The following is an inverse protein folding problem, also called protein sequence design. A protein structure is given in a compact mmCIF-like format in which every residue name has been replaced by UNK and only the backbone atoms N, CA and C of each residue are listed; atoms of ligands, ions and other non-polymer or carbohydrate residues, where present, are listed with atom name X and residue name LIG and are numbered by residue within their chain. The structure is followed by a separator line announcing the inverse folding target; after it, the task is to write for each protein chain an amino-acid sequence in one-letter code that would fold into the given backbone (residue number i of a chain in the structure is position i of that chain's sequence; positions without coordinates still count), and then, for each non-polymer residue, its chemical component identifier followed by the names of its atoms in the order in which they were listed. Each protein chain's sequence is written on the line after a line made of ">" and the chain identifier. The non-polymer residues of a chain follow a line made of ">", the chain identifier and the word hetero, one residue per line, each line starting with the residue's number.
data_IF_451175881101
#
_entry.id   IF_451175881101
#
_cell.length_a   1.000
_cell.length_b   1.000
_cell.length_c   1.000
_cell.angle_alpha   90.00
_cell.angle_beta   90.00
_cell.angle_gamma   90.00
#
_symmetry.space_group_name_H-M   'P 1'
#
loop_
_entity.id
_entity.type
_entity.pdbx_description
1 polymer ?
#
# COMPACT_ATOMS: atom_id res chain seq x y z
N UNK A 1 2.27 24.00 -18.57
CA UNK A 1 1.79 24.98 -17.86
C UNK A 1 0.66 24.85 -16.50
N UNK A 2 -0.26 24.14 -16.58
CA UNK A 2 -0.75 23.30 -15.64
C UNK A 2 -0.38 22.58 -14.37
N UNK A 3 0.68 21.78 -14.98
CA UNK A 3 1.09 20.68 -14.19
C UNK A 3 2.62 21.97 -13.25
N UNK A 4 2.81 22.52 -14.06
CA UNK A 4 4.20 23.67 -13.72
C UNK A 4 3.34 24.34 -11.78
N UNK A 5 2.26 24.60 -12.12
CA UNK A 5 1.56 25.70 -10.80
C UNK A 5 0.99 24.88 -10.17
N UNK A 6 0.84 23.50 -10.18
CA UNK A 6 0.07 22.84 -9.26
C UNK A 6 1.36 21.60 -8.20
N UNK A 7 3.07 21.73 -9.08
CA UNK A 7 4.01 21.35 -8.76
C UNK A 7 4.56 22.47 -7.64
N UNK A 8 4.27 24.04 -8.10
CA UNK A 8 4.41 24.60 -7.22
C UNK A 8 3.34 25.17 -5.93
N UNK A 9 2.59 24.94 -5.97
CA UNK A 9 1.35 24.93 -4.71
C UNK A 9 2.09 23.68 -3.95
N UNK A 10 2.42 22.32 -4.32
CA UNK A 10 2.94 21.45 -3.74
C UNK A 10 4.43 21.34 -2.91
N UNK A 11 4.89 22.66 -3.60
CA UNK A 11 6.38 23.33 -3.15
C UNK A 11 5.84 24.15 -1.80
N UNK A 12 4.66 24.83 -2.11
CA UNK A 12 4.23 25.71 -1.20
C UNK A 12 3.81 25.37 0.24
N UNK A 13 2.83 24.30 -0.10
CA UNK A 13 2.23 23.59 1.05
C UNK A 13 2.75 22.77 1.89
N UNK A 14 3.85 21.91 1.17
CA UNK A 14 5.51 21.52 2.16
C UNK A 14 6.03 22.13 2.68
N UNK A 15 6.16 23.51 2.58
CA UNK A 15 7.19 24.59 3.16
C UNK A 15 6.55 25.14 4.60
N UNK A 16 5.10 25.54 4.64
CA UNK A 16 4.24 25.85 5.38
C UNK A 16 4.15 24.85 6.22
N UNK A 17 3.83 23.45 5.89
CA UNK A 17 3.64 22.59 6.70
C UNK A 17 4.92 22.33 7.41
N UNK A 18 6.40 22.47 7.21
CA UNK A 18 7.45 21.80 7.79
C UNK A 18 7.57 21.75 9.47
N UNK A 19 6.96 22.96 10.04
CA UNK A 19 7.08 23.17 11.46
C UNK A 19 6.12 21.91 12.01
N UNK A 20 5.17 21.31 11.74
CA UNK A 20 4.02 20.59 11.91
C UNK A 20 4.93 18.96 11.26
N UNK A 21 5.69 18.55 10.41
CA UNK A 21 6.08 17.76 9.96
C UNK A 21 7.17 17.45 10.82
N UNK A 22 7.72 15.85 10.79
CA UNK A 22 9.02 15.45 11.45
C UNK A 22 9.98 15.56 10.55
N UNK A 23 11.48 15.36 10.83
CA UNK A 23 12.30 15.87 9.41
C UNK A 23 12.91 14.92 9.03
N UNK A 24 11.84 13.69 9.36
CA UNK A 24 11.95 12.71 8.00
C UNK A 24 11.18 12.52 6.58
N UNK A 25 10.04 13.04 7.28
CA UNK A 25 8.31 13.45 6.47
C UNK A 25 9.07 14.78 5.60
N UNK A 26 9.91 15.71 6.24
CA UNK A 26 10.11 16.37 5.45
C UNK A 26 10.78 16.53 4.36
N UNK A 27 11.89 15.86 4.72
CA UNK A 27 13.36 15.27 3.91
C UNK A 27 12.33 14.34 2.92
N UNK A 28 11.33 13.69 3.28
CA UNK A 28 10.85 12.60 1.68
C UNK A 28 9.63 13.62 0.77
N UNK A 29 9.39 14.41 1.75
CA UNK A 29 8.25 15.34 0.91
C UNK A 29 9.59 16.45 -0.40
N UNK A 30 10.28 16.76 0.61
CA UNK A 30 11.67 17.12 -0.81
C UNK A 30 12.05 16.62 -1.27
N UNK A 31 12.21 15.34 -1.25
CA UNK A 31 12.96 14.27 -2.39
C UNK A 31 11.72 14.10 -3.14
N UNK A 32 10.72 14.02 -2.69
CA UNK A 32 9.22 13.54 -3.86
C UNK A 32 9.06 15.28 -4.77
N UNK A 33 9.06 16.14 -4.21
CA UNK A 33 9.06 17.35 -4.64
C UNK A 33 10.02 17.52 -5.90
N UNK A 34 11.38 16.86 -5.45
CA UNK A 34 12.37 17.41 -6.52
C UNK A 34 12.15 16.62 -7.79
N UNK A 35 11.78 15.09 -7.06
CA UNK A 35 11.90 14.27 -8.44
C UNK A 35 10.91 14.45 -9.43
N UNK A 36 9.61 14.96 -9.14
CA UNK A 36 8.65 15.27 -10.02
C UNK A 36 8.79 16.42 -10.88
N UNK A 37 9.73 17.44 -10.46
CA UNK A 37 10.27 18.53 -10.97
C UNK A 37 11.73 18.11 -11.57
N UNK A 38 11.93 17.35 -11.36
CA UNK A 38 12.69 16.43 -13.06
C UNK A 38 12.34 15.76 -13.69
N UNK A 39 11.03 15.39 -13.67
CA UNK A 39 9.79 14.31 -14.66
C UNK A 39 9.25 15.26 -15.24
N UNK A 40 8.93 16.60 -14.97
CA UNK A 40 8.54 17.45 -15.51
C UNK A 40 9.19 18.28 -17.01
N UNK A 41 10.23 18.37 -16.12
CA UNK A 41 11.84 18.75 -16.85
C UNK A 41 12.33 18.01 -18.01
N UNK A 42 12.47 16.67 -17.88
CA UNK A 42 12.19 15.61 -18.91
C UNK A 42 11.24 15.46 -19.80
N UNK A 43 10.07 15.67 -19.31
CA UNK A 43 9.02 15.64 -20.28
C UNK A 43 8.80 16.65 -21.10
N UNK A 44 9.34 18.16 -20.80
CA UNK A 44 9.44 19.34 -21.32
C UNK A 44 10.46 19.22 -22.45
N UNK A 45 11.44 18.62 -22.40
CA UNK A 45 12.63 18.21 -23.23
C UNK A 45 12.46 17.70 -24.19
N UNK A 46 11.50 16.56 -24.01
CA UNK A 46 11.08 16.04 -24.82
C UNK A 46 9.99 15.99 -25.51
N UNK A 47 9.15 17.17 -25.25
CA UNK A 47 8.31 17.98 -26.28
C UNK A 47 8.89 19.14 -26.92
N UNK A 48 10.09 19.47 -26.77
CA UNK A 48 10.76 20.58 -27.55
C UNK A 48 10.87 20.05 -29.17
N UNK A 49 10.00 21.08 -29.89
CA UNK A 49 9.93 20.81 -31.29
C UNK A 49 11.90 20.15 -31.89
N UNK A 50 12.15 18.94 -32.27
CA UNK A 50 13.10 18.75 -32.83
C UNK A 50 14.18 20.54 -33.73
N UNK A 51 15.00 20.81 -33.14
CA UNK A 51 15.22 21.72 -34.27
C UNK A 51 15.96 21.15 -35.86
N UNK A 52 15.19 21.43 -36.84
CA UNK A 52 15.15 21.13 -38.28
C UNK A 52 15.43 22.62 -38.57
N UNK A 53 16.31 22.69 -39.33
CA UNK A 53 16.56 23.90 -40.33
C UNK A 53 17.72 24.85 -39.28
N UNK A 54 18.83 24.45 -39.29
CA UNK A 54 19.90 25.81 -39.26
C UNK A 54 20.22 26.38 -40.83
N UNK A 55 20.00 27.29 -41.00
CA UNK A 55 19.82 27.90 -42.48
C UNK A 55 21.81 27.49 -42.97
N UNK A 56 22.23 27.04 -44.34
CA UNK A 56 23.23 27.46 -45.12
C UNK A 56 22.99 28.24 -46.12
N UNK A 57 23.96 29.28 -46.43
CA UNK A 57 23.76 30.08 -47.16
C UNK A 57 24.68 29.62 -48.86
N UNK A 58 23.99 30.12 -50.09
CA UNK A 58 24.60 29.82 -51.14
C UNK A 58 23.33 30.42 -52.22
N UNK A 59 24.19 31.25 -53.12
CA UNK A 59 23.36 31.98 -54.00
C UNK A 59 22.72 31.32 -55.71
N UNK A 60 21.52 32.14 -55.79
CA UNK A 60 21.04 32.38 -56.99
C UNK A 60 20.94 31.65 -58.07
N UNK A 61 20.23 30.95 -59.08
CA UNK A 61 19.47 31.28 -60.08
C UNK A 61 17.92 30.52 -60.39
N UNK A 62 17.24 31.57 -60.99
CA UNK A 62 16.04 31.18 -61.55
C UNK A 62 14.72 30.26 -62.06
N UNK A 63 13.43 30.69 -61.09
CA UNK A 63 11.93 30.57 -61.56
C UNK A 63 12.11 30.08 -63.09
N UNK A 64 10.28 30.05 -63.05
CA UNK A 64 9.12 29.84 -62.48
C UNK A 64 8.02 28.74 -63.16
N UNK A 65 7.20 28.74 -62.47
CA UNK A 65 5.62 27.96 -62.77
C UNK A 65 4.84 27.43 -61.81
N UNK A 66 3.58 28.61 -61.22
CA UNK A 66 2.56 28.24 -61.03
C UNK A 66 1.76 27.21 -59.55
N UNK A 67 1.29 28.96 -59.18
CA UNK A 67 0.21 28.40 -57.91
C UNK A 67 -1.66 29.23 -58.55
N UNK A 68 -2.26 28.62 -58.11
CA UNK A 68 -2.73 28.82 -56.60
C UNK A 68 -3.88 27.91 -56.23
N UNK A 69 -3.73 27.86 -54.69
CA UNK A 69 -4.89 26.87 -54.03
C UNK A 69 -6.06 27.95 -54.00
N UNK A 70 -7.48 27.45 -52.91
CA UNK A 70 -6.72 26.70 -51.33
C UNK A 70 -8.64 25.84 -51.21
N UNK A 71 -8.46 25.52 -50.35
CA UNK A 71 -9.65 24.77 -49.11
C UNK A 71 -10.42 24.01 -49.41
N UNK A 72 -10.26 23.57 -48.01
CA UNK A 72 -11.71 22.50 -47.53
C UNK A 72 -12.54 23.08 -46.72
N UNK A 73 -13.72 22.31 -46.25
CA UNK A 73 -14.51 22.64 -45.36
C UNK A 73 -15.18 21.24 -44.78
N UNK A 74 -15.36 21.30 -43.09
CA UNK A 74 -16.61 21.00 -42.25
C UNK A 74 -16.57 19.33 -42.44
N UNK A 75 -16.34 18.88 -40.95
CA UNK A 75 -17.30 17.91 -40.08
C UNK A 75 -19.02 18.60 -39.64
N UNK A 76 -19.69 17.87 -39.11
CA UNK A 76 -19.41 16.55 -38.53
C UNK A 76 -21.31 15.88 -38.42
N UNK A 77 -21.16 14.85 -37.67
CA UNK A 77 -22.14 13.95 -37.47
C UNK A 77 -21.86 12.78 -36.93
N UNK A 78 -21.80 12.37 -35.50
CA UNK A 78 -22.73 12.69 -34.11
C UNK A 78 -23.56 11.25 -34.76
N UNK A 79 -23.24 9.73 -34.09
CA UNK A 79 -24.05 8.81 -34.13
C UNK A 79 -23.89 8.26 -32.45
N UNK A 80 -24.90 8.26 -31.66
CA UNK A 80 -24.91 7.28 -30.17
C UNK A 80 -26.24 5.84 -30.60
N UNK A 81 -26.31 5.92 -29.26
CA UNK A 81 -25.92 4.24 -29.71
C UNK A 81 -27.60 3.12 -29.56
N UNK A 82 -27.26 2.00 -29.50
CA UNK A 82 -28.27 0.90 -28.96
C UNK A 82 -27.78 -0.22 -28.26
N UNK A 83 -28.18 -0.87 -27.35
CA UNK A 83 -27.74 -1.51 -25.89
C UNK A 83 -27.60 -2.89 -25.88
N UNK A 84 -26.48 -3.50 -25.05
CA UNK A 84 -26.82 -4.82 -24.84
C UNK A 84 -25.70 -4.95 -23.83
N UNK A 85 -26.00 -5.33 -22.07
CA UNK A 85 -25.79 -6.04 -21.23
C UNK A 85 -23.98 -6.63 -21.31
N UNK A 86 -23.32 -5.71 -20.17
CA UNK A 86 -22.14 -6.24 -19.44
C UNK A 86 -21.79 -5.83 -18.26
N UNK A 87 -21.27 -6.38 -17.35
CA UNK A 87 -20.92 -6.22 -16.25
C UNK A 87 -20.44 -4.63 -15.63
N UNK A 88 -20.44 -3.72 -14.80
CA UNK A 88 -20.01 -2.73 -13.97
C UNK A 88 -18.62 -3.16 -13.22
N UNK A 89 -17.36 -2.79 -14.04
CA UNK A 89 -16.37 -3.00 -13.88
C UNK A 89 -16.16 -1.56 -13.30
N UNK A 90 -16.24 -0.82 -12.12
CA UNK A 90 -15.73 0.19 -11.84
C UNK A 90 -13.82 0.34 -11.63
N UNK A 91 -13.86 0.60 -13.11
CA UNK A 91 -11.85 1.51 -13.64
C UNK A 91 -11.56 1.74 -12.09
N UNK A 92 -10.87 1.32 -11.13
CA UNK A 92 -10.80 2.52 -9.90
C UNK A 92 -8.90 2.84 -10.41
N UNK A 93 -9.01 3.92 -10.94
CA UNK A 93 -7.56 4.96 -11.28
C UNK A 93 -6.76 5.05 -9.85
N UNK A 94 -5.78 3.97 -9.43
CA UNK A 94 -5.28 4.47 -8.28
C UNK A 94 -4.17 3.53 -8.72
N UNK A 95 -3.05 3.86 -8.17
CA UNK A 95 -2.10 2.58 -8.37
C UNK A 95 -1.88 1.36 -8.04
N UNK A 96 -1.27 0.02 -8.48
CA UNK A 96 -1.92 -1.13 -8.47
C UNK A 96 -1.75 -0.92 -6.71
N UNK A 97 -2.70 -1.81 -6.33
CA UNK A 97 -2.97 -2.29 -4.54
C UNK A 97 -1.53 -3.37 -4.41
N UNK A 98 -0.48 -2.48 -3.78
CA UNK A 98 0.45 -3.39 -3.34
C UNK A 98 -0.03 -4.79 -2.01
N UNK A 99 0.10 -5.72 -2.63
CA UNK A 99 -0.48 -7.32 -2.25
C UNK A 99 -0.46 -8.48 -2.96
N UNK A 100 -1.45 -9.33 -2.01
CA UNK A 100 -2.18 -10.03 -2.86
C UNK A 100 -3.67 -10.49 -3.10
N UNK A 101 -3.87 -11.06 -4.10
CA UNK A 101 -5.67 -11.46 -3.53
C UNK A 101 -6.23 -12.37 -4.91
N UNK A 102 -6.99 -13.41 -4.40
CA UNK A 102 -7.56 -14.72 -4.80
C UNK A 102 -6.39 -15.98 -5.50
N UNK A 103 -5.53 -15.74 -4.40
CA UNK A 103 -4.62 -16.74 -4.93
C UNK A 103 -4.75 -17.98 -4.10
N UNK A 104 -4.42 -19.33 -4.48
CA UNK A 104 -4.85 -20.43 -3.53
C UNK A 104 -3.57 -21.71 -3.52
N UNK A 105 -3.24 -21.98 -2.45
CA UNK A 105 -1.95 -23.18 -2.02
C UNK A 105 -0.79 -22.39 -2.49
N UNK A 106 -0.62 -21.31 -2.53
CA UNK A 106 0.62 -20.72 -3.14
C UNK A 106 2.02 -20.29 -1.73
N UNK A 107 2.42 -19.73 -2.16
CA UNK A 107 3.48 -19.19 -1.30
C UNK A 107 4.21 -18.30 -1.73
N UNK A 108 3.69 -16.89 -1.44
CA UNK A 108 3.76 -16.02 -1.59
C UNK A 108 4.64 -14.79 -1.28
N UNK A 109 5.71 -13.84 -1.42
CA UNK A 109 6.56 -13.34 -1.10
C UNK A 109 6.37 -11.32 -1.45
N UNK A 110 6.30 -10.45 -0.54
CA UNK A 110 6.96 -9.57 -0.48
C UNK A 110 8.17 -8.68 0.11
N UNK A 111 9.30 -8.27 -0.84
CA UNK A 111 10.58 -8.19 -0.26
C UNK A 111 10.78 -6.05 0.13
N UNK A 112 11.35 -6.02 1.05
CA UNK A 112 11.65 -4.47 1.52
C UNK A 112 11.52 -3.27 0.13
N UNK A 113 11.86 -3.71 -0.84
CA UNK A 113 11.93 -2.78 -2.15
C UNK A 113 10.21 -2.41 -2.25
N UNK A 114 8.90 -3.10 -2.21
CA UNK A 114 7.78 -3.77 -2.44
C UNK A 114 7.15 -2.81 -1.46
N UNK A 115 7.15 -3.20 -0.38
CA UNK A 115 6.86 -2.97 1.37
C UNK A 115 6.92 -1.33 1.37
N UNK A 116 8.42 -0.57 1.28
CA UNK A 116 8.56 0.53 1.56
C UNK A 116 7.58 1.36 2.12
N UNK A 117 7.10 1.71 3.48
CA UNK A 117 5.85 2.55 3.86
C UNK A 117 4.45 2.58 3.10
N UNK A 118 4.31 1.64 2.41
CA UNK A 118 3.24 1.22 1.50
C UNK A 118 2.04 0.62 2.44
N UNK A 119 0.85 0.86 1.84
CA UNK A 119 -0.49 0.32 2.64
C UNK A 119 -0.52 -1.58 1.30
N UNK A 120 -0.66 -2.30 2.57
CA UNK A 120 -0.74 -3.75 1.99
C UNK A 120 -1.84 -4.23 2.36
N UNK A 121 -2.76 -5.28 1.17
CA UNK A 121 -3.86 -5.84 1.25
C UNK A 121 -3.64 -6.98 0.62
N UNK A 122 -4.40 -8.22 1.36
CA UNK A 122 -4.17 -9.44 1.94
C UNK A 122 -5.60 -9.86 1.43
N UNK A 123 -6.34 -10.44 -0.01
CA UNK A 123 -7.70 -10.48 0.01
C UNK A 123 -8.14 -11.60 -0.63
N UNK A 124 -8.51 -12.93 0.16
CA UNK A 124 -9.61 -13.62 -0.28
C UNK A 124 -8.50 -14.96 -0.89
N UNK A 125 -7.50 -14.64 0.00
CA UNK A 125 -6.79 -15.90 0.19
C UNK A 125 -7.01 -17.04 0.87
N UNK A 126 -6.59 -18.89 0.14
CA UNK A 126 -7.07 -19.86 0.93
C UNK A 126 -5.85 -20.98 0.62
N UNK A 127 -5.29 -21.02 1.82
CA UNK A 127 -4.15 -22.25 2.44
C UNK A 127 -2.94 -21.90 1.59
N UNK A 128 -2.43 -20.21 1.11
CA UNK A 128 -1.44 -19.72 1.10
C UNK A 128 -0.61 -19.34 2.49
N UNK A 129 0.70 -19.36 2.13
CA UNK A 129 1.75 -18.68 3.07
C UNK A 129 2.59 -17.45 2.54
N UNK A 130 2.16 -16.40 3.34
CA UNK A 130 2.10 -15.07 2.46
C UNK A 130 3.72 -14.90 3.51
N UNK A 131 4.53 -14.17 2.81
CA UNK A 131 5.66 -13.73 4.01
C UNK A 131 6.13 -12.38 3.00
N UNK A 132 6.14 -11.03 4.55
CA UNK A 132 5.74 -9.98 4.31
C UNK A 132 7.27 -9.23 4.73
N UNK A 133 8.39 -9.29 3.92
CA UNK A 133 9.77 -9.24 4.51
C UNK A 133 10.03 -7.42 4.21
N UNK A 134 10.00 -6.92 5.38
CA UNK A 134 10.46 -5.53 4.95
C UNK A 134 9.04 -4.33 5.89
N UNK A 135 9.12 -3.09 5.98
CA UNK A 135 7.81 -2.52 6.71
C UNK A 135 7.15 -1.80 5.45
N UNK A 136 5.66 -2.24 6.11
CA UNK A 136 4.66 -1.78 5.52
C UNK A 136 4.14 -0.57 6.27
N UNK A 137 3.57 0.33 5.99
CA UNK A 137 2.37 1.71 6.52
C UNK A 137 1.65 0.65 6.95
N UNK A 138 0.55 0.78 6.93
CA UNK A 138 -0.79 -0.44 7.01
C UNK A 138 -0.57 -1.69 6.60
N UNK A 139 -1.63 -3.04 7.14
CA UNK A 139 -1.80 -4.14 6.86
C UNK A 139 -3.00 -4.52 6.59
N UNK A 140 -4.18 -5.10 5.68
CA UNK A 140 -5.33 -5.23 5.93
C UNK A 140 -5.23 -6.56 5.26
N UNK A 141 -5.59 -7.73 6.20
CA UNK A 141 -5.87 -9.50 5.63
C UNK A 141 -7.30 -9.15 6.26
N UNK A 142 -7.87 -9.42 4.36
CA UNK A 142 -9.74 -9.68 4.60
C UNK A 142 -10.08 -10.91 3.66
N UNK A 143 -11.27 -11.67 4.25
CA UNK A 143 -11.30 -12.67 3.71
C UNK A 143 -10.31 -14.12 3.10
N UNK A 144 -9.10 -13.98 4.17
CA UNK A 144 -8.72 -14.84 3.64
C UNK A 144 -9.07 -16.44 5.14
N UNK A 145 -8.27 -17.23 4.13
CA UNK A 145 -8.71 -18.79 4.97
C UNK A 145 -7.31 -20.08 4.65
N UNK A 146 -6.82 -20.83 6.21
CA UNK A 146 -6.27 -21.56 5.95
C UNK A 146 -4.85 -20.92 6.07
N UNK A 147 -4.32 -20.08 5.93
CA UNK A 147 -3.22 -19.05 5.41
C UNK A 147 -2.46 -18.80 6.83
N UNK A 148 -1.25 -18.79 6.63
CA UNK A 148 -0.37 -18.16 7.06
C UNK A 148 0.15 -16.95 6.74
N UNK A 149 0.11 -15.97 7.45
CA UNK A 149 0.56 -14.47 7.17
C UNK A 149 1.65 -14.52 8.21
N UNK A 150 3.12 -14.26 7.56
CA UNK A 150 4.36 -14.08 8.38
C UNK A 150 4.87 -12.45 7.60
N UNK A 151 4.64 -11.08 8.66
CA UNK A 151 4.76 -9.85 8.30
C UNK A 151 5.70 -9.34 9.39
N UNK A 152 6.47 -8.60 9.02
CA UNK A 152 7.82 -7.30 9.52
C UNK A 152 6.59 -6.14 10.33
N UNK A 153 7.73 -5.40 10.91
CA UNK A 153 7.09 -4.43 11.52
C UNK A 153 6.53 -3.42 10.80
N UNK A 154 4.97 -2.87 11.52
CA UNK A 154 3.50 -2.63 10.41
C UNK A 154 3.84 -1.22 11.28
N UNK A 155 4.12 -0.19 10.41
CA UNK A 155 4.71 1.33 10.99
C UNK A 155 3.25 1.51 11.85
N UNK A 156 1.86 1.06 11.03
CA UNK A 156 0.35 2.05 12.05
C UNK A 156 -0.55 0.68 12.32
N UNK A 157 -0.78 0.47 11.59
CA UNK A 157 -2.40 -0.64 12.40
C UNK A 157 -2.43 -1.75 11.18
N UNK A 158 -2.63 -3.05 12.30
CA UNK A 158 -3.20 -4.14 11.41
C UNK A 158 -4.94 -4.33 11.52
N UNK A 159 -5.45 -4.61 9.96
CA UNK A 159 -6.65 -4.74 10.18
C UNK A 159 -6.64 -5.86 9.84
N UNK A 160 -7.59 -7.04 10.52
CA UNK A 160 -8.14 -8.57 9.99
C UNK A 160 -9.33 -8.59 10.16
N UNK A 161 -10.16 -9.06 9.16
CA UNK A 161 -11.69 -9.13 8.53
C UNK A 161 -11.93 -10.33 8.26
N UNK A 162 -12.80 -11.12 8.57
CA UNK A 162 -13.71 -12.30 8.10
C UNK A 162 -12.90 -13.07 7.93
N UNK A 163 -11.81 -13.13 8.63
CA UNK A 163 -10.43 -14.57 8.43
C UNK A 163 -10.99 -15.60 9.35
N UNK A 164 -10.83 -17.38 8.79
CA UNK A 164 -11.40 -18.30 9.35
C UNK A 164 -9.61 -19.49 9.41
N UNK A 165 -9.65 -19.76 10.29
CA UNK A 165 -7.97 -20.81 10.52
C UNK A 165 -7.15 -20.25 9.56
N UNK A 166 -6.57 -18.99 10.47
CA UNK A 166 -5.30 -18.57 9.81
C UNK A 166 -4.41 -18.52 10.98
N UNK A 167 -3.02 -18.04 10.40
CA UNK A 167 -2.09 -18.12 11.17
C UNK A 167 -1.26 -16.40 11.14
N UNK A 168 -1.24 -16.21 12.03
CA UNK A 168 -1.18 -14.58 11.36
C UNK A 168 -0.06 -14.36 12.69
N UNK A 169 1.21 -13.48 11.73
CA UNK A 169 2.21 -13.27 12.71
C UNK A 169 2.50 -11.81 12.58
N UNK A 170 2.42 -10.32 13.25
CA UNK A 170 2.11 -9.64 13.03
C UNK A 170 2.54 -8.67 13.86
N UNK A 171 3.87 -7.51 13.90
CA UNK A 171 4.04 -6.71 14.52
C UNK A 171 3.09 -5.32 14.24
N UNK A 172 2.82 -4.44 15.00
CA UNK A 172 2.13 -3.04 14.73
C UNK A 172 2.02 -2.25 15.95
N UNK A 173 1.43 -1.12 16.01
CA UNK A 173 0.74 -0.18 16.72
C UNK A 173 -0.52 -0.79 17.04
N UNK A 174 -0.96 -0.93 16.19
CA UNK A 174 -2.58 -1.35 16.67
C UNK A 174 -3.39 -2.48 16.10
N UNK A 175 -3.66 -3.25 16.71
CA UNK A 175 -4.32 -4.93 16.21
C UNK A 175 -5.70 -4.42 16.11
N UNK A 176 -6.82 -4.78 15.18
CA UNK A 176 -7.87 -4.70 14.81
C UNK A 176 -8.59 -5.76 14.35
N UNK A 177 -9.12 -6.68 15.04
CA UNK A 177 -9.70 -8.03 14.06
C UNK A 177 -11.29 -8.18 14.40
N UNK A 178 -11.98 -8.13 13.35
CA UNK A 178 -13.43 -8.12 13.33
C UNK A 178 -13.48 -9.88 12.33
N UNK A 179 -14.91 -10.43 12.63
CA UNK A 179 -15.48 -11.21 12.09
C UNK A 179 -14.34 -12.34 11.90
N UNK A 180 -13.48 -12.84 12.76
CA UNK A 180 -12.59 -13.62 12.87
C UNK A 180 -12.61 -15.15 13.82
N UNK A 181 -12.56 -15.85 12.97
CA UNK A 181 -12.32 -17.22 13.66
C UNK A 181 -11.80 -18.60 14.01
N UNK A 182 -11.53 -19.29 14.90
CA UNK A 182 -10.20 -20.36 14.96
C UNK A 182 -9.00 -20.19 14.10
N UNK A 183 -8.50 -19.02 14.59
CA UNK A 183 -7.14 -18.53 14.25
C UNK A 183 -6.11 -17.77 14.88
N UNK A 184 -4.99 -18.19 15.26
CA UNK A 184 -3.27 -17.89 15.74
C UNK A 184 -3.49 -16.53 15.75
N UNK A 185 -2.78 -15.77 16.70
CA UNK A 185 -2.42 -14.62 16.41
C UNK A 185 -1.06 -14.64 17.23
N UNK A 186 0.30 -14.30 16.36
CA UNK A 186 1.34 -13.99 17.13
C UNK A 186 1.91 -12.65 17.32
N UNK A 187 1.48 -11.65 17.92
CA UNK A 187 1.40 -10.22 17.58
C UNK A 187 2.62 -9.35 18.43
N UNK A 188 2.97 -8.55 18.30
CA UNK A 188 3.74 -7.44 18.97
C UNK A 188 3.05 -6.44 19.04
N UNK A 189 2.38 -5.47 19.86
CA UNK A 189 1.37 -4.86 19.91
C UNK A 189 1.64 -3.69 20.89
N UNK A 190 2.26 -2.03 20.13
CA UNK A 190 3.13 -1.46 21.09
C UNK A 190 1.72 -0.46 21.90
N UNK A 191 0.30 -0.56 21.34
CA UNK A 191 -0.96 0.24 22.00
C UNK A 191 -1.54 -0.96 22.16
N UNK A 192 -2.82 -1.27 21.76
CA UNK A 192 -3.84 -2.15 21.59
C UNK A 192 -4.10 -3.19 20.74
N UNK A 193 -4.57 -4.53 21.32
CA UNK A 193 -5.16 -5.29 20.50
C UNK A 193 -6.85 -5.52 20.55
N UNK A 194 -7.19 -5.35 19.67
CA UNK A 194 -9.24 -5.18 19.82
C UNK A 194 -9.71 -6.20 18.80
N UNK A 195 -10.55 -6.87 19.41
CA UNK A 195 -11.60 -8.08 18.89
C UNK A 195 -12.93 -7.89 19.19
N UNK A 196 -13.97 -7.98 17.57
CA UNK A 196 -15.17 -8.10 17.45
C UNK A 196 -15.63 -8.81 16.92
N UNK A 197 -17.12 -9.25 16.88
CA UNK A 197 -17.57 -10.85 16.27
C UNK A 197 -16.49 -11.60 16.21
N UNK A 198 -15.48 -11.97 16.89
CA UNK A 198 -14.47 -12.98 17.42
C UNK A 198 -14.67 -14.45 17.71
N UNK A 199 -14.26 -15.56 17.50
CA UNK A 199 -14.48 -16.45 18.28
C UNK A 199 -13.16 -17.58 17.99
N UNK A 200 -12.93 -18.02 19.13
CA UNK A 200 -11.80 -18.96 19.35
C UNK A 200 -10.32 -18.53 18.88
N UNK A 201 -10.72 -17.27 19.05
CA UNK A 201 -9.06 -16.33 18.83
C UNK A 201 -8.06 -16.65 19.82
N UNK A 202 -6.41 -16.73 19.21
CA UNK A 202 -5.64 -17.14 20.46
C UNK A 202 -4.46 -16.05 20.36
N UNK A 203 -3.61 -15.46 21.33
CA UNK A 203 -2.77 -14.83 21.21
C UNK A 203 -1.37 -15.05 21.56
N UNK A 204 -0.49 -14.84 21.29
CA UNK A 204 1.16 -15.18 21.61
C UNK A 204 2.20 -14.05 21.77
N UNK A 205 3.09 -14.07 22.08
CA UNK A 205 4.21 -13.35 21.65
C UNK A 205 4.58 -13.48 19.94
N UNK A 206 5.31 -11.90 19.53
CA UNK A 206 5.51 -12.44 18.05
C UNK A 206 7.11 -13.06 18.38
N UNK A 207 7.65 -14.12 17.52
CA UNK A 207 8.38 -15.07 17.44
C UNK A 207 8.68 -14.98 16.05
N UNK A 208 8.33 -14.42 15.27
CA UNK A 208 9.17 -14.64 13.79
C UNK A 208 10.47 -13.78 13.52
N UNK A 209 11.44 -14.18 12.77
CA UNK A 209 12.95 -13.22 13.10
C UNK A 209 13.42 -13.37 11.56
N UNK A 210 14.25 -12.69 10.77
CA UNK A 210 14.45 -12.64 9.39
C UNK A 210 15.62 -11.77 9.03
N UNK A 211 16.39 -11.79 8.18
CA UNK A 211 17.73 -10.85 8.15
C UNK A 211 17.14 -9.34 7.48
N UNK A 212 17.26 -8.37 8.34
CA UNK A 212 16.77 -7.34 8.39
C UNK A 212 15.75 -6.55 8.86
N UNK A 213 15.24 -7.38 9.99
CA UNK A 213 14.55 -6.85 11.28
C UNK A 213 14.81 -6.25 11.75
N UNK A 214 15.82 -6.20 12.47
CA UNK A 214 16.08 -5.12 12.86
C UNK A 214 15.80 -3.56 12.57
N UNK A 215 16.55 -3.04 11.27
CA UNK A 215 16.06 -2.01 10.05
C UNK A 215 14.84 -2.10 10.28
N UNK A 216 13.92 -2.90 9.72
CA UNK A 216 12.25 -2.66 9.40
C UNK A 216 11.80 -1.67 10.71
N UNK A 217 12.22 -2.36 11.81
CA UNK A 217 11.42 -1.86 13.20
C UNK A 217 12.05 -0.07 13.59
N UNK A 218 13.19 -0.11 13.35
CA UNK A 218 13.68 1.10 13.60
C UNK A 218 13.15 2.30 12.28
N UNK A 219 12.92 1.70 11.13
CA UNK A 219 12.24 2.27 9.96
C UNK A 219 10.71 2.56 10.37
N UNK A 220 10.17 1.71 11.43
CA UNK A 220 8.59 1.81 11.59
C UNK A 220 8.34 2.66 12.74
N UNK A 221 9.31 3.01 13.28
CA UNK A 221 8.90 3.49 14.66
C UNK A 221 8.07 2.68 15.90
N UNK A 222 8.19 1.30 15.59
CA UNK A 222 7.85 0.75 16.93
C UNK A 222 8.66 0.89 17.91
N UNK A 223 8.22 0.83 18.99
CA UNK A 223 9.08 0.56 20.63
C UNK A 223 8.91 -0.67 20.73
N UNK A 224 10.18 -1.40 20.45
CA UNK A 224 10.11 -2.68 20.83
C UNK A 224 10.45 -3.00 22.24
N UNK A 225 10.47 -2.24 22.80
CA UNK A 225 10.55 -2.28 24.52
C UNK A 225 8.64 -2.33 25.31
N UNK A 226 7.76 -2.35 24.06
CA UNK A 226 6.15 -1.93 24.62
C UNK A 226 5.75 -3.07 23.76
N UNK A 227 4.80 -4.34 24.58
CA UNK A 227 4.68 -5.49 23.83
C UNK A 227 3.55 -5.51 24.94
N UNK A 228 2.54 -5.53 24.06
CA UNK A 228 0.96 -5.71 24.73
C UNK A 228 0.24 -6.92 24.11
N UNK A 229 0.72 -7.28 23.27
CA UNK A 229 0.54 -9.04 22.67
C UNK A 229 -0.81 -9.88 23.87
N UNK A 230 -0.51 -9.61 25.21
CA UNK A 230 -1.69 -10.26 25.81
C UNK A 230 -2.82 -9.49 26.57
N UNK A 231 -2.76 -8.26 26.33
CA UNK A 231 -3.72 -7.19 26.55
C UNK A 231 -5.06 -6.99 25.42
N UNK A 232 -5.83 -7.93 25.22
CA UNK A 232 -6.59 -7.92 24.28
C UNK A 232 -8.16 -7.30 24.76
N UNK A 233 -8.96 -6.22 24.10
CA UNK A 233 -10.12 -5.91 24.53
C UNK A 233 -11.43 -6.66 23.25
N UNK A 234 -12.31 -7.02 24.18
CA UNK A 234 -12.94 -7.70 23.17
C UNK A 234 -14.60 -7.19 23.33
N UNK A 235 -14.75 -6.18 22.34
CA UNK A 235 -16.14 -5.11 22.32
C UNK A 235 -17.13 -5.52 22.48
N UNK A 236 -17.14 -7.08 22.07
CA UNK A 236 -18.80 -7.92 22.09
C UNK A 236 -18.62 -7.69 23.78
N UNK A 237 -18.09 -8.06 24.58
CA UNK A 237 -18.34 -8.36 25.65
C UNK A 237 -18.33 -7.40 27.14
N UNK A 238 -18.89 -7.24 27.33
CA UNK A 238 -19.70 -6.10 27.99
C UNK A 238 -19.25 -6.88 29.82
N UNK A 239 -18.98 -7.66 30.28
CA UNK A 239 -19.38 -8.50 30.90
C UNK A 239 -17.63 -8.08 32.44
N UNK A 240 -17.80 -7.37 33.22
CA UNK A 240 -16.24 -6.60 33.46
C UNK A 240 -16.06 -7.98 34.57
N UNK A 241 -16.90 -9.04 35.25
CA UNK A 241 -17.12 -9.94 35.86
C UNK A 241 -16.40 -11.36 35.79
N UNK A 242 -16.13 -11.57 34.45
CA UNK A 242 -15.92 -12.52 33.46
C UNK A 242 -14.46 -12.73 32.42
N UNK A 243 -13.68 -13.62 32.37
CA UNK A 243 -12.99 -13.06 30.99
C UNK A 243 -13.86 -13.48 29.73
N UNK A 244 -13.25 -12.85 28.42
CA UNK A 244 -13.79 -13.04 27.58
C UNK A 244 -13.60 -14.54 26.61
N UNK A 245 -14.97 -15.33 26.42
CA UNK A 245 -14.95 -16.39 26.04
C UNK A 245 -13.81 -16.65 25.06
N UNK A 246 -14.30 -15.62 23.62
CA UNK A 246 -14.02 -15.40 22.23
C UNK A 246 -12.21 -15.11 21.70
N UNK A 247 -11.35 -15.08 22.83
CA UNK A 247 -10.25 -15.22 22.74
C UNK A 247 -9.92 -16.03 23.96
N UNK A 248 -8.42 -15.96 24.10
CA UNK A 248 -6.96 -17.09 25.08
C UNK A 248 -6.38 -16.83 24.67
N UNK A 249 -5.35 -16.88 25.66
CA UNK A 249 -3.74 -17.41 25.73
C UNK A 249 -3.28 -18.57 24.94
N UNK A 250 -1.99 -18.38 23.75
CA UNK A 250 -1.94 -19.78 23.52
C UNK A 250 -0.49 -20.10 24.79
N UNK A 251 -0.87 -21.54 25.18
CA UNK A 251 -0.05 -22.24 25.96
C UNK A 251 1.37 -22.28 25.70
N UNK A 252 2.70 -21.80 26.31
CA UNK A 252 3.69 -22.07 26.01
C UNK A 252 4.48 -23.19 25.25
N UNK A 253 4.02 -24.39 25.55
CA UNK A 253 4.08 -25.61 25.38
C UNK A 253 3.36 -25.87 23.87
N UNK A 254 2.65 -25.09 23.35
CA UNK A 254 1.75 -24.82 21.98
C UNK A 254 2.61 -23.84 21.01
N UNK A 255 3.22 -23.24 21.41
CA UNK A 255 3.86 -21.80 20.80
C UNK A 255 4.56 -22.28 19.41
N UNK A 256 4.13 -21.89 18.66
CA UNK A 256 5.43 -21.83 17.22
C UNK A 256 6.44 -21.27 17.98
N UNK A 257 7.89 -21.86 17.37
CA UNK A 257 8.94 -21.41 18.08
C UNK A 257 10.02 -21.55 16.45
N UNK A 258 9.67 -21.83 15.54
CA UNK A 258 10.50 -22.23 13.86
C UNK A 258 9.44 -22.02 13.18
N UNK A 259 9.22 -21.13 12.15
CA UNK A 259 8.25 -20.55 10.86
C UNK A 259 9.31 -20.68 9.79
N UNK A 260 9.70 -22.36 9.24
CA UNK A 260 10.49 -22.93 8.32
C UNK A 260 9.46 -23.30 7.47
#
# INVERSE_FOLDING_TARGET
>A
EEAAARLQGLQKLLTESVRFLAPYEVRQGQETVARLQGDLAARRQQLQPKKKFAFRTLKKEAAPGSEPRPAEPARPEAAAPAPGHGPAEGEAVGPPLCGFSGAENEELELGPAELLQRDVVLSELRGCRVRLRGNANTLRVRDCRGCTVLCGPVSTSVLVDGCSDCLLVLACQQLRTHRTRDSRFYVQVTSRAVIEDCTKVSFAPYTWSYPGMERDFESSGLDKTRNNWNLVDDFDWLATDKPSPNWSLIPEQERISCWD
#
